data_IF_656471494660
#
_entry.id   IF_656471494660
#
_cell.length_a   1.000
_cell.length_b   1.000
_cell.length_c   1.000
_cell.angle_alpha   90.00
_cell.angle_beta   90.00
_cell.angle_gamma   90.00
#
_symmetry.space_group_name_H-M   'P 1'
#
loop_
_entity.id
_entity.type
_entity.pdbx_description
1 polymer ?
#
# COMPACT_ATOMS: atom_id res chain seq x y z
N UNK A 1 19.55 -1.78 0.54
CA UNK A 1 17.97 -1.55 -0.22
C UNK A 1 17.30 -2.96 -0.26
N UNK A 2 16.10 -3.20 0.84
CA UNK A 2 15.43 -4.64 1.05
C UNK A 2 14.53 -4.88 -0.13
N UNK A 3 14.48 -5.73 -0.84
CA UNK A 3 13.72 -6.34 -1.98
C UNK A 3 11.83 -6.10 -0.95
N UNK A 4 11.73 -6.58 0.46
CA UNK A 4 10.73 -6.14 1.10
C UNK A 4 9.85 -5.01 1.15
N UNK A 5 11.20 -3.43 1.08
CA UNK A 5 10.55 -2.11 0.87
C UNK A 5 10.20 -2.33 -0.36
N UNK A 6 10.22 -2.73 -1.77
CA UNK A 6 10.41 -2.38 -2.41
C UNK A 6 8.83 -3.42 -3.09
N UNK A 7 8.66 -4.33 -2.37
CA UNK A 7 7.02 -5.41 -2.35
C UNK A 7 5.97 -4.43 -1.46
N UNK A 8 6.96 -3.64 -0.48
CA UNK A 8 5.86 -2.72 0.19
C UNK A 8 4.97 -1.81 -0.33
N UNK A 9 6.47 -0.86 -0.83
CA UNK A 9 5.78 0.36 -1.61
C UNK A 9 4.80 0.04 -2.56
N UNK A 10 5.24 -0.89 -3.72
CA UNK A 10 4.72 -1.47 -4.83
C UNK A 10 3.62 -1.92 -4.41
N UNK A 11 2.96 -2.48 -3.35
CA UNK A 11 1.56 -2.93 -2.74
C UNK A 11 0.36 -1.39 -2.46
N UNK A 12 1.13 -0.37 -1.64
CA UNK A 12 0.38 0.87 -1.66
C UNK A 12 0.26 1.15 -3.41
N UNK A 13 0.98 1.61 -3.71
CA UNK A 13 0.87 2.28 -5.19
C UNK A 13 0.14 1.45 -6.39
N UNK A 14 0.22 0.21 -6.51
CA UNK A 14 -1.10 -0.74 -7.46
C UNK A 14 -2.61 -0.56 -6.58
N UNK A 15 -2.05 -0.63 -5.03
CA UNK A 15 -4.08 -0.72 -4.33
C UNK A 15 -4.15 0.83 -4.53
N UNK A 16 -3.47 1.77 -4.77
CA UNK A 16 -4.10 3.69 -4.79
C UNK A 16 -4.49 3.28 -6.31
N UNK A 17 -3.51 2.58 -7.26
CA UNK A 17 -3.70 3.20 -9.00
C UNK A 17 -5.36 2.15 -9.37
N UNK A 18 -5.79 0.84 -8.48
CA UNK A 18 -6.79 0.29 -8.63
C UNK A 18 -8.25 1.33 -7.61
N UNK A 19 -7.81 1.76 -6.95
CA UNK A 19 -8.86 2.45 -6.60
C UNK A 19 -9.19 4.04 -6.79
N UNK A 20 -8.57 4.09 -7.95
CA UNK A 20 -8.99 5.19 -9.31
C UNK A 20 -8.30 6.68 -8.69
N UNK A 21 -6.79 6.07 -7.85
CA UNK A 21 -5.59 6.86 -7.08
C UNK A 21 -4.66 7.53 -8.28
N UNK A 22 -4.24 8.26 -8.25
CA UNK A 22 -3.06 8.92 -9.07
C UNK A 22 -1.47 8.56 -8.06
N UNK A 23 -1.50 7.58 -8.12
CA UNK A 23 0.55 7.61 -7.81
C UNK A 23 1.05 8.91 -8.51
N UNK A 24 1.36 9.86 -7.56
CA UNK A 24 3.03 10.65 -8.15
C UNK A 24 3.86 10.42 -8.17
N UNK A 25 4.30 9.18 -6.94
CA UNK A 25 5.98 8.66 -7.08
C UNK A 25 5.79 7.94 -5.75
N UNK A 26 6.70 6.89 -6.25
CA UNK A 26 7.09 5.36 -4.89
C UNK A 26 8.57 5.54 -5.12
N UNK A 27 8.79 5.53 -3.80
CA UNK A 27 10.26 5.62 -3.48
C UNK A 27 10.60 4.47 -2.78
N UNK A 28 11.74 3.80 -2.31
CA UNK A 28 12.31 3.20 -2.02
C UNK A 28 13.96 3.83 -1.27
N UNK A 29 13.93 5.12 -1.17
CA UNK A 29 15.12 5.65 -0.95
C UNK A 29 14.76 7.35 -0.92
N UNK A 30 13.56 7.60 0.54
CA UNK A 30 13.18 9.08 0.19
C UNK A 30 14.28 10.07 1.31
N UNK A 31 13.96 10.91 0.29
CA UNK A 31 15.10 12.27 1.37
C UNK A 31 14.92 12.23 2.94
N UNK A 32 15.86 12.31 3.30
CA UNK A 32 15.52 12.50 4.97
C UNK A 32 15.72 13.36 5.31
N UNK A 33 14.97 14.65 4.87
CA UNK A 33 14.95 15.99 4.87
C UNK A 33 13.86 16.50 6.20
N UNK A 34 12.89 15.86 6.54
CA UNK A 34 12.06 16.16 7.44
C UNK A 34 12.45 15.63 8.78
N UNK A 35 13.43 14.72 8.83
CA UNK A 35 14.08 14.09 9.55
C UNK A 35 13.30 13.04 10.30
N UNK A 36 12.54 12.20 9.50
CA UNK A 36 11.57 11.23 10.16
C UNK A 36 12.51 9.68 8.70
N UNK A 37 13.09 8.94 9.67
CA UNK A 37 13.48 7.79 9.20
C UNK A 37 12.11 6.70 8.28
N UNK A 38 12.55 7.38 6.96
CA UNK A 38 11.35 6.93 6.01
C UNK A 38 12.57 5.55 5.30
N UNK A 39 11.75 4.39 5.07
CA UNK A 39 12.35 3.28 4.59
C UNK A 39 11.78 3.25 2.72
N UNK A 40 10.06 3.68 2.56
CA UNK A 40 9.82 4.29 1.65
C UNK A 40 8.67 5.50 1.48
N UNK A 41 8.43 5.90 0.41
CA UNK A 41 7.18 6.88 0.69
C UNK A 41 6.45 6.59 -0.91
N UNK A 42 5.22 6.37 -0.72
CA UNK A 42 4.02 6.27 -1.79
C UNK A 42 2.96 7.74 -1.72
N UNK A 43 3.16 8.61 -2.67
CA UNK A 43 2.68 10.10 -2.62
C UNK A 43 1.53 9.39 -4.05
N UNK A 44 0.08 9.58 -3.15
CA UNK A 44 -1.46 9.45 -3.74
C UNK A 44 -2.00 10.87 -4.02
N UNK A 45 -2.11 10.96 -4.70
CA UNK A 45 -3.40 11.95 -5.29
C UNK A 45 -4.78 11.73 -5.72
N UNK A 46 -5.81 12.03 -4.70
CA UNK A 46 -6.91 11.53 -5.12
C UNK A 46 -7.91 12.43 -5.42
N UNK A 47 -8.91 12.27 -6.77
CA UNK A 47 -10.04 13.36 -7.15
C UNK A 47 -10.72 14.02 -6.29
N UNK A 48 -11.11 14.83 -6.49
CA UNK A 48 -11.92 16.21 -6.02
C UNK A 48 -13.41 15.10 -5.99
N UNK A 49 -13.95 15.80 -4.60
CA UNK A 49 -15.32 14.95 -4.35
C UNK A 49 -15.35 14.17 -3.84
N UNK A 50 -14.39 13.18 -3.39
CA UNK A 50 -14.77 11.95 -2.31
C UNK A 50 -15.49 12.41 -1.16
N UNK A 51 -16.30 11.81 -0.81
CA UNK A 51 -16.71 11.61 0.62
C UNK A 51 -15.88 11.46 2.07
N UNK A 52 -15.73 11.97 3.01
CA UNK A 52 -14.80 11.39 4.31
C UNK A 52 -14.85 9.48 4.57
N UNK A 53 -15.71 9.34 4.11
CA UNK A 53 -15.79 7.81 4.40
C UNK A 53 -15.45 7.25 3.20
N UNK A 54 -15.31 7.99 1.91
CA UNK A 54 -14.45 6.96 0.80
C UNK A 54 -13.24 7.27 0.78
N UNK A 55 -12.76 8.32 1.16
CA UNK A 55 -11.74 8.78 1.52
C UNK A 55 -11.00 8.12 2.55
N UNK A 56 -11.58 7.57 3.23
CA UNK A 56 -11.13 7.31 4.94
C UNK A 56 -11.22 5.41 4.51
N UNK A 57 -12.29 4.71 3.59
CA UNK A 57 -12.32 3.34 2.99
C UNK A 57 -10.76 3.38 2.05
N UNK A 58 -10.63 3.99 1.51
CA UNK A 58 -9.68 3.97 0.30
C UNK A 58 -8.45 3.93 1.39
N UNK A 59 -7.96 4.58 2.52
CA UNK A 59 -6.98 5.08 2.57
C UNK A 59 -6.29 3.73 3.54
N UNK A 60 -7.60 3.36 4.00
CA UNK A 60 -7.24 2.09 4.65
C UNK A 60 -7.17 1.02 4.10
N UNK A 61 -7.27 0.76 2.54
CA UNK A 61 -7.16 -0.13 1.79
C UNK A 61 -5.91 -0.30 1.33
N UNK A 62 -4.91 1.74 1.12
CA UNK A 62 -3.77 1.82 0.48
C UNK A 62 -2.94 1.37 1.52
N UNK A 63 -3.16 1.75 2.94
CA UNK A 63 -2.45 1.28 4.02
C UNK A 63 -2.03 0.14 4.20
N UNK A 64 -3.28 -0.55 4.59
CA UNK A 64 -2.51 -1.83 4.60
C UNK A 64 -1.78 -3.32 3.53
N UNK A 65 -1.97 -2.23 1.82
CA UNK A 65 -1.72 -2.88 0.71
C UNK A 65 -0.36 -3.55 1.10
N UNK A 66 0.27 -2.50 1.33
CA UNK A 66 1.80 -2.68 1.49
C UNK A 66 2.59 -3.67 2.70
N UNK A 67 1.93 -3.40 3.69
CA UNK A 67 2.19 -5.07 4.73
C UNK A 67 1.81 -6.32 4.06
N UNK A 68 0.14 -5.73 3.37
CA UNK A 68 -0.20 -7.77 2.47
C UNK A 68 1.00 -7.81 1.46
N UNK A 69 1.78 -6.94 0.38
CA UNK A 69 2.77 -7.39 -0.24
C UNK A 69 3.56 -7.96 0.32
N UNK A 70 4.34 -7.81 1.73
CA UNK A 70 5.42 -7.87 1.88
C UNK A 70 5.38 -9.15 2.59
N UNK A 71 4.16 -9.53 3.15
CA UNK A 71 3.57 -10.94 3.75
C UNK A 71 3.46 -11.73 2.58
N UNK A 72 2.89 -11.42 1.29
CA UNK A 72 2.92 -12.28 0.30
C UNK A 72 4.26 -13.01 -0.34
N UNK A 73 5.12 -11.94 -0.67
CA UNK A 73 6.44 -11.74 -1.28
C UNK A 73 7.23 -12.90 -0.01
N UNK A 74 7.57 -12.11 1.12
CA UNK A 74 8.17 -13.00 2.04
C UNK A 74 8.01 -14.71 2.26
N UNK A 75 6.65 -14.57 2.40
CA UNK A 75 5.92 -16.04 2.48
C UNK A 75 5.48 -16.14 4.13
N UNK A 76 5.56 -14.95 4.70
CA UNK A 76 5.88 -15.46 6.14
C UNK A 76 4.70 -14.39 6.90
N UNK A 77 3.15 -15.19 7.58
CA UNK A 77 2.70 -14.58 8.03
C UNK A 77 2.35 -13.83 9.27
N UNK A 78 3.13 -12.72 9.28
CA UNK A 78 2.85 -11.89 9.95
C UNK A 78 1.49 -11.30 10.16
N UNK A 79 1.69 -11.19 11.34
CA UNK A 79 0.03 -10.00 11.69
C UNK A 79 0.72 -8.37 11.98
N UNK A 80 -0.33 -7.26 11.23
CA UNK A 80 0.42 -6.70 10.87
C UNK A 80 1.07 -5.82 12.02
N UNK A 81 0.12 -5.25 13.61
CA UNK A 81 0.80 -5.01 14.73
C UNK A 81 2.15 -5.80 15.14
N UNK A 82 2.66 -6.60 14.56
CA UNK A 82 3.63 -7.44 15.48
C UNK A 82 5.07 -6.86 14.14
N UNK A 83 5.33 -6.31 13.29
CA UNK A 83 6.02 -6.07 13.01
C UNK A 83 6.38 -4.54 12.88
N UNK A 84 7.60 -3.97 13.36
CA UNK A 84 7.54 -2.64 13.87
C UNK A 84 7.44 -1.68 12.40
N UNK A 85 8.10 -2.17 11.25
CA UNK A 85 7.67 -1.67 9.86
C UNK A 85 6.67 -1.22 9.59
N UNK A 86 5.84 -1.85 10.17
CA UNK A 86 4.30 -1.39 9.36
C UNK A 86 3.49 -0.50 10.44
N UNK A 87 4.07 0.04 11.81
CA UNK A 87 3.40 0.47 12.65
C UNK A 87 2.76 1.63 12.09
N UNK A 88 3.18 2.25 10.85
CA UNK A 88 2.40 3.79 10.34
C UNK A 88 1.63 3.29 9.85
N UNK A 89 1.43 2.21 8.74
CA UNK A 89 0.37 2.10 8.20
C UNK A 89 -0.66 1.50 8.89
N UNK A 90 -0.34 0.71 10.21
CA UNK A 90 -1.23 0.49 10.67
C UNK A 90 -2.26 1.48 12.02
N UNK A 91 -1.26 2.39 12.13
CA UNK A 91 -1.59 3.46 12.82
C UNK A 91 -2.58 4.43 12.06
N UNK A 92 -2.01 4.38 10.92
CA UNK A 92 -3.03 5.46 9.90
C UNK A 92 -4.37 4.94 9.81
N UNK A 93 -4.07 3.43 8.86
CA UNK A 93 -5.69 2.15 8.92
C UNK A 93 -6.33 2.32 9.96
N UNK A 94 -5.76 2.32 11.17
CA UNK A 94 -6.43 2.20 12.65
C UNK A 94 -7.19 3.95 12.89
N UNK A 95 -6.55 5.39 12.20
CA UNK A 95 -6.82 6.60 12.70
C UNK A 95 -8.39 6.73 11.85
N UNK A 96 -8.43 5.79 10.32
CA UNK A 96 -9.39 6.20 9.31
C UNK A 96 -9.98 5.29 9.68
N UNK A 97 -10.05 3.79 10.28
CA UNK A 97 -11.30 3.30 10.48
C UNK A 97 -12.34 3.44 11.70
N UNK A 98 -11.88 4.15 12.53
CA UNK A 98 -12.25 5.13 13.53
C UNK A 98 -13.80 5.91 13.42
N UNK A 99 -14.00 5.88 11.45
CA UNK A 99 -14.97 6.72 11.14
C UNK A 99 -16.17 5.72 10.50
N UNK A 100 -15.59 4.50 11.02
CA UNK A 100 -17.15 3.16 10.51
C UNK A 100 -17.19 2.82 11.97
N UNK A 101 -15.80 1.99 12.42
CA UNK A 101 -15.90 1.37 13.80
C UNK A 101 -15.64 1.84 15.12
N UNK A 102 -16.04 2.72 15.90
CA UNK A 102 -15.56 3.32 16.84
C UNK A 102 -15.00 2.89 18.19
N UNK A 103 -15.69 1.74 18.13
CA UNK A 103 -14.82 0.44 19.19
C UNK A 103 -13.80 0.26 18.34
N UNK A 104 -12.74 -0.21 19.76
CA UNK A 104 -11.61 -0.96 18.89
C UNK A 104 -11.68 -2.18 18.67
N UNK A 105 -12.46 -3.27 19.19
CA UNK A 105 -12.53 -4.37 19.46
C UNK A 105 -13.05 -4.55 16.96
N UNK A 106 -14.45 -3.79 17.08
CA UNK A 106 -14.93 -4.04 16.07
C UNK A 106 -14.11 -3.63 14.58
N UNK A 107 -12.86 -2.49 15.37
CA UNK A 107 -12.09 -1.61 14.20
C UNK A 107 -11.08 -2.77 14.42
N UNK A 108 -10.70 -3.75 14.81
CA UNK A 108 -9.82 -4.72 14.76
C UNK A 108 -10.04 -5.50 13.82
N UNK A 109 -11.61 -6.71 14.02
CA UNK A 109 -11.98 -7.14 13.13
C UNK A 109 -12.33 -6.55 11.63
N UNK A 110 -12.61 -5.27 11.19
CA UNK A 110 -12.65 -4.89 10.46
C UNK A 110 -11.15 -4.88 9.70
N UNK A 111 -10.48 -4.33 10.11
CA UNK A 111 -8.85 -4.06 9.39
C UNK A 111 -8.29 -5.83 9.23
N UNK A 112 -8.40 -6.86 10.44
CA UNK A 112 -8.34 -7.71 9.70
C UNK A 112 -8.97 -8.43 8.23
N UNK A 113 -10.74 -8.29 8.56
CA UNK A 113 -11.06 -8.39 7.74
C UNK A 113 -10.54 -8.02 6.00
N UNK A 114 -10.25 -6.50 6.39
CA UNK A 114 -9.84 -5.94 4.74
C UNK A 114 -8.50 -6.87 4.25
N UNK A 115 -7.68 -6.90 5.57
CA UNK A 115 -6.11 -7.52 5.29
C UNK A 115 -6.19 -8.72 4.64
N UNK A 116 -7.27 -9.49 5.12
CA UNK A 116 -7.45 -10.87 4.28
C UNK A 116 -8.05 -10.59 3.08
N UNK A 117 -8.69 -9.94 2.80
CA UNK A 117 -9.49 -9.64 1.34
C UNK A 117 -8.21 -9.01 0.35
N UNK A 118 -7.45 -8.69 0.64
CA UNK A 118 -6.55 -7.91 0.38
C UNK A 118 -5.30 -8.73 -0.12
N UNK A 119 -5.26 -9.98 0.66
CA UNK A 119 -4.02 -10.91 0.79
C UNK A 119 -4.63 -11.73 -0.46
N UNK A 120 -5.74 -12.54 -0.59
CA UNK A 120 -6.58 -13.11 -1.84
C UNK A 120 -6.72 -12.07 -2.75
N UNK A 121 -6.63 -11.15 -3.34
CA UNK A 121 -7.21 -9.82 -4.36
C UNK A 121 -5.77 -9.48 -4.70
N UNK A 122 -4.11 -9.15 -3.92
CA UNK A 122 -3.05 -9.43 -4.29
C UNK A 122 -1.90 -11.09 -4.63
N UNK A 123 -2.43 -12.05 -4.16
CA UNK A 123 -2.40 -13.00 -4.30
C UNK A 123 -3.22 -13.81 -5.75
N UNK A 124 -4.11 -12.87 -6.49
CA UNK A 124 -4.37 -13.46 -7.69
C UNK A 124 -3.71 -13.20 -8.64
N UNK A 125 -3.81 -14.15 -10.10
CA UNK A 125 -3.11 -14.28 -10.82
C UNK A 125 -2.73 -13.51 -11.86
N UNK A 126 -4.12 -12.41 -12.11
CA UNK A 126 -3.91 -11.10 -12.77
C UNK A 126 -3.01 -9.59 -11.71
N UNK A 127 -3.04 -9.52 -10.70
CA UNK A 127 -2.58 -8.77 -9.57
C UNK A 127 -1.48 -9.16 -9.08
N UNK A 128 -0.65 -10.15 -9.02
CA UNK A 128 0.50 -10.50 -8.23
C UNK A 128 1.68 -10.31 -9.24
N UNK A 129 1.45 -10.45 -10.91
CA UNK A 129 2.52 -10.16 -11.51
C UNK A 129 2.48 -8.52 -11.84
N UNK A 130 1.50 -7.86 -11.71
CA UNK A 130 1.39 -6.33 -11.66
C UNK A 130 2.71 -6.15 -10.68
N UNK A 131 2.07 -6.64 -9.68
CA UNK A 131 3.00 -5.93 -8.22
C UNK A 131 3.96 -6.41 -8.56
N UNK A 132 4.47 -7.43 -8.76
CA UNK A 132 5.99 -7.91 -8.90
C UNK A 132 6.29 -7.12 -9.65
N UNK A 133 5.96 -6.40 -11.18
CA UNK A 133 6.58 -5.79 -12.14
C UNK A 133 6.78 -4.39 -11.61
N UNK A 134 6.00 -3.90 -10.71
CA UNK A 134 6.20 -2.57 -9.77
C UNK A 134 7.53 -2.98 -9.34
N UNK A 135 7.40 -3.38 -8.27
CA UNK A 135 8.51 -3.68 -7.23
C UNK A 135 10.16 -4.14 -7.58
N UNK A 136 9.73 -4.92 -9.24
CA UNK A 136 11.05 -4.91 -10.01
C UNK A 136 11.73 -3.82 -10.22
N UNK A 137 10.81 -2.92 -11.03
CA UNK A 137 11.23 -1.30 -11.26
C UNK A 137 11.59 -0.89 -10.47
N UNK A 138 10.44 -0.53 -9.52
CA UNK A 138 11.48 -0.14 -8.16
C UNK A 138 12.97 -0.27 -7.69
N UNK A 139 12.90 -1.79 -7.64
CA UNK A 139 14.40 -1.88 -7.29
C UNK A 139 15.77 -1.65 -8.33
N UNK A 140 15.32 -1.38 -9.88
CA UNK A 140 15.82 -0.96 -10.58
C UNK A 140 15.93 0.61 -10.49
N UNK A 141 15.16 1.26 -10.51
CA UNK A 141 15.18 2.78 -10.28
C UNK A 141 15.25 3.46 -8.98
N UNK A 142 14.60 3.13 -8.00
CA UNK A 142 14.86 3.27 -6.65
C UNK A 142 13.80 4.43 -6.21
N UNK A 143 13.45 5.19 -7.80
CA UNK A 143 11.90 6.05 -7.49
C UNK A 143 11.46 5.91 -8.73
N UNK A 144 9.88 5.75 -8.86
CA UNK A 144 9.48 5.87 -9.69
C UNK A 144 8.18 7.28 -9.96
N UNK A 145 8.41 7.32 -10.89
CA UNK A 145 7.31 8.51 -11.10
C UNK A 145 6.03 8.24 -11.99
N UNK A 146 4.85 9.16 -11.88
CA UNK A 146 4.11 8.55 -12.53
C UNK A 146 3.64 8.29 -13.65
N UNK A 147 4.38 8.27 -14.40
CA UNK A 147 4.52 7.87 -16.26
C UNK A 147 5.00 6.80 -16.38
N UNK A 148 6.11 6.11 -15.34
CA UNK A 148 6.64 4.91 -15.36
C UNK A 148 5.79 4.30 -14.30
N UNK A 149 4.87 4.69 -13.36
CA UNK A 149 3.84 3.48 -12.69
C UNK A 149 2.79 3.15 -13.74
N UNK A 150 2.33 4.34 -14.29
CA UNK A 150 1.24 3.73 -15.62
C UNK A 150 1.62 3.00 -16.49
N UNK A 151 3.06 3.06 -17.06
CA UNK A 151 3.56 2.54 -18.29
C UNK A 151 3.55 0.90 -17.46
N UNK A 152 3.99 0.76 -16.51
CA UNK A 152 4.23 -0.57 -15.47
C UNK A 152 2.69 -1.06 -15.11
N UNK A 153 2.11 -0.27 -15.04
CA UNK A 153 0.32 -1.01 -14.55
C UNK A 153 -0.18 -1.26 -15.96
N UNK A 154 -0.22 -0.43 -16.81
CA UNK A 154 -1.17 -0.10 -18.11
C UNK A 154 -0.98 -1.65 -18.92
N UNK A 155 0.16 -2.67 -18.70
CA UNK A 155 -0.11 -4.15 -18.90
C UNK A 155 -1.17 -5.21 -18.44
N UNK A 156 -1.76 -4.89 -17.30
CA UNK A 156 -2.62 -4.79 -16.12
C UNK A 156 -3.35 -3.96 -16.11
N UNK A 157 -3.56 -3.24 -16.29
CA UNK A 157 -4.85 -2.63 -16.06
C UNK A 157 -6.10 -2.11 -17.15
N UNK A 158 -6.33 -2.68 -17.58
CA UNK A 158 -7.26 -2.71 -18.60
C UNK A 158 -8.67 -2.04 -18.13
#
# INVERSE_FOLDING_TARGET
>A
MSELTAYHEAGHALMAALLGGHVRQVTIDPDNDDGLLRTGDTQVVWRRGLSEKEFALKSVQVSLAGPVAEMLYSGDPYHPGMVAEWSGDWHDAWGQASLFHPEPRDRMDFLERISIQLYHQLNGDDLWPALAALADNLLAHETLDREQITEVLSDWLD
#
